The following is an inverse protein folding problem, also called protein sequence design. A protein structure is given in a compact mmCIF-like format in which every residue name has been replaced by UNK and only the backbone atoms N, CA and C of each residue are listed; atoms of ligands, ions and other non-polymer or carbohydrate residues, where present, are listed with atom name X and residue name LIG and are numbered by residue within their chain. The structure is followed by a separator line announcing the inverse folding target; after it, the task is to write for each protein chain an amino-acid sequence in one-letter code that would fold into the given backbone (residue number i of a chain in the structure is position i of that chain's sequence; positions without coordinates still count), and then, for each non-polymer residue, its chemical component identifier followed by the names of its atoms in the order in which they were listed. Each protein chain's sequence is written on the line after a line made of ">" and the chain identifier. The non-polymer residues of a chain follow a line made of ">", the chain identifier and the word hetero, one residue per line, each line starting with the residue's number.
data_IF_058944169360
#
_entry.id   IF_058944169360
#
_cell.length_a   1.000
_cell.length_b   1.000
_cell.length_c   1.000
_cell.angle_alpha   90.00
_cell.angle_beta   90.00
_cell.angle_gamma   90.00
#
_symmetry.space_group_name_H-M   'P 1'
#
loop_
_entity.id
_entity.type
_entity.pdbx_description
1 polymer ?
#
# COMPACT_ATOMS: atom_id res chain seq x y z
N UNK A 1 -5.76 3.74 1.65
CA UNK A 1 -6.14 4.32 2.72
C UNK A 1 -5.42 5.40 2.80
N UNK A 2 -5.96 6.73 3.11
CA UNK A 2 -4.93 7.68 3.40
C UNK A 2 -5.32 8.52 4.61
N UNK A 3 -4.00 8.37 5.17
CA UNK A 3 -3.49 8.25 6.76
C UNK A 3 -2.27 9.70 6.73
N UNK A 4 -1.74 9.65 7.67
CA UNK A 4 -0.42 10.65 8.09
C UNK A 4 0.50 8.94 8.25
N UNK A 5 1.70 9.44 8.23
CA UNK A 5 2.44 8.61 8.60
C UNK A 5 2.49 7.87 9.92
N UNK A 6 1.96 9.13 11.10
CA UNK A 6 2.15 8.51 13.17
C UNK A 6 1.11 8.09 12.84
N UNK A 7 -0.35 8.15 12.11
CA UNK A 7 -1.40 7.20 12.01
C UNK A 7 -1.12 5.79 11.66
N UNK A 8 -0.65 6.05 10.68
CA UNK A 8 -0.20 4.55 10.13
C UNK A 8 0.45 4.05 11.30
N UNK A 9 1.69 4.60 11.85
CA UNK A 9 2.76 3.73 13.11
C UNK A 9 1.53 3.35 13.97
N UNK A 10 0.73 4.06 14.62
CA UNK A 10 0.06 3.88 15.53
C UNK A 10 -1.29 2.06 15.15
N UNK A 11 -1.17 2.41 14.22
CA UNK A 11 -2.24 1.25 13.23
C UNK A 11 -1.46 -0.51 13.21
N UNK A 12 0.08 -0.05 12.79
CA UNK A 12 1.30 -1.36 13.34
C UNK A 12 1.22 -1.46 14.35
N UNK A 13 1.99 -0.34 15.24
CA UNK A 13 1.33 -1.23 16.92
C UNK A 13 0.25 -2.04 17.14
N UNK A 14 -0.80 -1.62 17.05
CA UNK A 14 -2.37 -2.33 17.54
C UNK A 14 -1.88 -3.62 16.50
N UNK A 15 -1.42 -3.72 15.43
CA UNK A 15 -1.37 -5.34 14.91
C UNK A 15 -0.01 -6.10 15.35
N UNK A 16 0.83 -5.34 16.00
CA UNK A 16 2.00 -5.96 16.80
C UNK A 16 1.46 -6.38 17.97
N UNK A 17 0.47 -5.94 18.63
CA UNK A 17 -0.25 -6.11 20.02
C UNK A 17 -0.78 -7.45 20.10
N UNK A 18 -1.56 -7.41 18.95
CA UNK A 18 -2.47 -8.29 18.32
C UNK A 18 -2.32 -9.54 18.21
N UNK A 19 -1.15 -9.35 17.06
CA UNK A 19 -0.86 -10.34 15.81
C UNK A 19 0.96 -10.96 16.28
N UNK A 20 1.56 -10.16 17.17
CA UNK A 20 3.25 -10.48 17.44
C UNK A 20 4.09 -9.47 16.63
N UNK A 21 5.04 -9.45 16.96
CA UNK A 21 5.91 -8.32 16.00
C UNK A 21 6.96 -9.17 15.25
N UNK A 22 6.68 -10.25 15.13
CA UNK A 22 7.18 -11.36 14.35
C UNK A 22 6.06 -11.90 13.08
N UNK A 23 4.94 -11.46 13.41
CA UNK A 23 3.68 -12.36 12.52
C UNK A 23 4.22 -11.13 11.07
N UNK A 24 4.34 -11.91 9.72
CA UNK A 24 4.53 -11.17 8.42
C UNK A 24 3.22 -10.93 7.88
N UNK A 25 3.32 -10.02 6.87
CA UNK A 25 2.72 -9.26 5.82
C UNK A 25 2.95 -8.63 4.55
N UNK A 26 2.30 -8.40 3.77
CA UNK A 26 2.24 -7.45 2.54
C UNK A 26 2.53 -6.27 2.64
N UNK A 27 2.68 -5.35 2.66
CA UNK A 27 2.65 -3.78 2.69
C UNK A 27 3.11 -2.96 1.07
N UNK A 28 1.89 -2.23 0.71
CA UNK A 28 2.48 -0.99 0.19
C UNK A 28 1.72 0.04 0.52
N UNK A 29 3.33 0.97 0.38
CA UNK A 29 3.26 2.46 1.27
C UNK A 29 3.35 3.47 0.08
N UNK A 30 2.89 4.26 -0.20
CA UNK A 30 3.36 5.86 -0.88
C UNK A 30 3.56 6.96 -0.36
N UNK A 31 3.69 7.46 -0.43
CA UNK A 31 3.89 9.26 0.77
C UNK A 31 4.64 10.28 -0.64
N UNK A 32 4.50 11.17 0.05
CA UNK A 32 4.84 12.84 -0.86
C UNK A 32 5.72 12.18 -1.81
N UNK A 33 6.55 11.73 -1.83
CA UNK A 33 8.36 11.40 -2.28
C UNK A 33 8.15 10.83 -3.31
N UNK A 34 6.58 9.64 -3.92
CA UNK A 34 5.82 9.05 -5.04
C UNK A 34 5.11 9.89 -5.90
N UNK A 35 4.90 11.15 -5.53
CA UNK A 35 4.16 12.23 -6.66
C UNK A 35 5.19 13.13 -6.73
N UNK A 36 5.61 12.53 -8.10
CA UNK A 36 6.66 13.44 -9.04
C UNK A 36 6.08 13.27 -10.29
N UNK A 37 6.97 13.99 -11.29
CA UNK A 37 6.64 13.76 -12.79
C UNK A 37 8.60 13.72 -13.01
N UNK A 38 8.72 12.97 -13.92
CA UNK A 38 10.29 13.22 -14.46
C UNK A 38 10.06 13.95 -15.74
N UNK A 39 11.44 14.87 -15.37
CA UNK A 39 11.55 15.57 -16.59
C UNK A 39 12.37 15.43 -17.32
N UNK A 40 12.11 14.60 -18.52
CA UNK A 40 13.66 14.31 -19.39
C UNK A 40 14.67 15.14 -20.22
N UNK A 41 14.05 16.14 -20.07
CA UNK A 41 15.18 17.24 -20.73
C UNK A 41 16.15 17.63 -19.00
N UNK A 42 16.04 17.65 -18.38
CA UNK A 42 17.27 17.55 -17.25
C UNK A 42 17.13 16.60 -16.47
N UNK A 43 16.72 15.60 -17.12
CA UNK A 43 16.96 14.84 -16.67
C UNK A 43 16.87 14.26 -14.75
N UNK A 44 15.67 15.06 -14.06
CA UNK A 44 14.91 15.60 -12.98
C UNK A 44 13.99 15.05 -12.64
N UNK A 45 13.94 14.64 -11.58
CA UNK A 45 11.84 14.62 -10.69
C UNK A 45 12.09 16.24 -10.05
N UNK A 46 10.66 16.59 -10.52
CA UNK A 46 10.44 17.41 -10.51
C UNK A 46 8.61 17.45 -9.47
N UNK A 47 8.94 17.55 -8.38
CA UNK A 47 7.98 17.33 -7.02
C UNK A 47 6.60 18.52 -7.12
N UNK A 48 6.04 18.61 -6.62
CA UNK A 48 4.73 19.33 -6.77
C UNK A 48 4.42 19.90 -5.40
N UNK A 49 3.42 20.63 -5.18
CA UNK A 49 3.19 21.38 -3.91
C UNK A 49 2.74 20.89 -3.13
N UNK A 50 2.17 20.98 -1.12
CA UNK A 50 2.21 20.54 -0.57
C UNK A 50 0.63 19.87 -0.82
N UNK A 51 -0.07 21.37 -1.45
CA UNK A 51 -1.60 21.02 -1.15
C UNK A 51 -1.87 20.08 -2.58
N UNK A 52 -1.19 20.13 -3.41
CA UNK A 52 -1.35 19.17 -4.90
C UNK A 52 -0.95 17.80 -4.58
N UNK A 53 0.25 17.66 -4.04
CA UNK A 53 -0.05 16.10 -3.29
C UNK A 53 -0.56 15.31 -2.59
N UNK A 54 -1.20 16.35 -1.64
CA UNK A 54 -1.83 15.82 -0.76
C UNK A 54 -3.66 15.61 -1.68
N UNK A 55 -3.72 16.68 -2.34
CA UNK A 55 -5.05 16.09 -3.01
C UNK A 55 -4.80 14.49 -3.63
N UNK A 56 -3.76 14.24 -4.14
CA UNK A 56 -3.28 13.10 -5.46
C UNK A 56 -3.57 11.92 -4.25
N UNK A 57 -2.61 12.06 -3.14
CA UNK A 57 -2.60 10.99 -2.03
C UNK A 57 -4.43 10.68 -1.46
N UNK A 58 -4.85 11.46 -1.14
CA UNK A 58 -5.89 11.17 -0.54
C UNK A 58 -7.38 10.63 -1.81
N UNK A 59 -6.74 11.04 -3.07
CA UNK A 59 -7.62 10.19 -4.06
C UNK A 59 -6.97 9.07 -4.40
N UNK A 60 -5.83 8.69 -4.35
CA UNK A 60 -5.53 7.09 -4.35
C UNK A 60 -5.49 6.47 -3.27
N UNK A 61 -5.52 7.13 -2.12
CA UNK A 61 -5.75 6.30 -0.63
C UNK A 61 -7.31 6.15 -0.52
N UNK A 62 -8.57 6.79 -1.15
CA UNK A 62 -9.88 6.80 -0.94
C UNK A 62 -9.92 5.57 -1.75
N UNK A 63 -9.49 5.37 -3.06
CA UNK A 63 -9.83 4.66 -3.90
C UNK A 63 -10.54 3.10 -3.17
N UNK A 64 -11.56 2.60 -3.43
CA UNK A 64 -12.06 1.40 -3.22
C UNK A 64 -11.76 0.30 -4.13
N UNK A 65 -11.18 0.65 -5.24
CA UNK A 65 -10.99 0.20 -6.52
C UNK A 65 -9.38 -0.63 -6.06
N UNK A 66 -8.99 -0.26 -5.20
CA UNK A 66 -7.13 -0.80 -5.13
C UNK A 66 -7.56 -2.12 -3.94
N UNK A 67 -8.27 -1.56 -2.48
CA UNK A 67 -8.95 -2.78 -1.96
C UNK A 67 -9.49 -3.94 -2.35
N UNK A 68 -10.61 -3.88 -3.80
CA UNK A 68 -11.46 -5.02 -4.13
C UNK A 68 -10.35 -6.06 -5.46
N UNK A 69 -9.07 -4.64 -6.06
CA UNK A 69 -8.06 -5.72 -6.57
C UNK A 69 -7.03 -6.24 -5.56
N UNK A 70 -6.91 -5.83 -4.53
CA UNK A 70 -5.96 -6.83 -3.50
C UNK A 70 -6.53 -7.75 -3.09
N UNK A 71 -7.82 -7.36 -2.87
CA UNK A 71 -8.72 -8.81 -1.88
C UNK A 71 -8.48 -10.16 -3.23
N UNK A 72 -9.20 -9.61 -4.37
CA UNK A 72 -9.45 -10.82 -5.75
C UNK A 72 -7.75 -10.97 -5.59
N UNK A 73 -6.63 -10.79 -5.77
CA UNK A 73 -5.38 -10.85 -6.00
C UNK A 73 -5.16 -12.39 -4.70
N UNK A 74 -5.35 -11.76 -3.41
CA UNK A 74 -5.42 -12.51 -2.08
C UNK A 74 -6.30 -14.14 -2.66
N UNK A 75 -7.54 -13.66 -3.27
CA UNK A 75 -8.73 -14.70 -3.16
C UNK A 75 -7.71 -15.91 -4.29
N UNK A 76 -7.63 -15.37 -5.48
CA UNK A 76 -7.21 -15.99 -6.79
C UNK A 76 -5.71 -16.71 -5.73
N UNK A 77 -4.81 -16.32 -5.35
CA UNK A 77 -3.46 -16.73 -4.95
C UNK A 77 -4.38 -17.83 -3.99
N UNK A 78 -5.24 -17.74 -3.10
CA UNK A 78 -5.53 -18.87 -1.96
C UNK A 78 -5.62 -19.91 -3.02
N UNK A 79 -6.68 -19.68 -3.98
CA UNK A 79 -7.25 -20.83 -4.66
C UNK A 79 -6.35 -21.19 -5.30
N UNK A 80 -5.65 -20.79 -6.17
CA UNK A 80 -4.00 -21.37 -6.46
C UNK A 80 -2.80 -22.70 -6.02
N UNK A 81 -3.05 -22.14 -4.85
CA UNK A 81 -2.43 -22.64 -3.89
C UNK A 81 -3.28 -23.86 -3.15
N UNK A 82 -4.42 -23.93 -3.04
CA UNK A 82 -5.69 -25.04 -2.87
C UNK A 82 -5.05 -26.56 -3.81
N UNK A 83 -4.78 -25.58 -4.91
CA UNK A 83 -5.13 -27.07 -6.21
C UNK A 83 -3.52 -27.79 -5.41
N UNK A 84 -1.77 -27.42 -5.24
CA UNK A 84 -1.04 -27.39 -4.97
C UNK A 84 -0.88 -28.79 -4.03
N UNK A 85 -0.20 -29.73 -4.67
CA UNK A 85 0.17 -30.82 -2.79
C UNK A 85 0.99 -30.35 -2.13
N UNK A 86 1.78 -29.42 -2.18
CA UNK A 86 2.55 -29.18 -1.21
C UNK A 86 1.76 -28.73 0.18
N UNK A 87 0.62 -27.42 -0.36
CA UNK A 87 -0.22 -26.90 0.86
C UNK A 87 -1.31 -27.93 1.51
N UNK A 88 -1.49 -28.77 0.91
CA UNK A 88 -2.74 -29.73 1.10
C UNK A 88 -2.83 -30.32 2.73
N UNK A 89 -3.89 -30.24 3.66
CA UNK A 89 -3.65 -30.49 4.68
C UNK A 89 -4.66 -31.20 4.76
#
# INVERSE_FOLDING_TARGET
>A
MFRTLSELHDSINSMIESQGENAVCAAFVFTQHDVFEYNEDDNQEEYFSTLFTHDVLADVGGSSYIYEQVGEMIDDAISLRKKLPLYAN
#
